data_IF_243899116236
#
_entry.id   IF_243899116236
#
_cell.length_a   1.000
_cell.length_b   1.000
_cell.length_c   1.000
_cell.angle_alpha   90.00
_cell.angle_beta   90.00
_cell.angle_gamma   90.00
#
_symmetry.space_group_name_H-M   'P 1'
#
loop_
_entity.id
_entity.type
_entity.pdbx_description
1 polymer ?
#
# COMPACT_ATOMS: atom_id res chain seq x y z
N UNK A 1 5.28 6.40 -24.21
CA UNK A 1 5.08 5.86 -23.08
C UNK A 1 5.13 7.12 -21.57
N UNK A 2 4.30 7.22 -20.72
CA UNK A 2 4.23 8.32 -19.99
C UNK A 2 5.00 8.21 -18.76
N UNK A 3 5.97 8.92 -18.96
CA UNK A 3 6.49 8.96 -17.39
C UNK A 3 6.48 8.56 -15.95
N UNK A 4 5.27 9.16 -15.66
CA UNK A 4 4.36 8.64 -15.03
C UNK A 4 4.06 7.00 -14.40
N UNK A 5 4.41 6.20 -15.79
CA UNK A 5 3.99 5.07 -15.37
C UNK A 5 5.56 4.44 -15.22
N UNK A 6 6.45 4.69 -15.98
CA UNK A 6 7.66 4.17 -15.64
C UNK A 6 8.53 4.73 -14.21
N UNK A 7 7.90 5.75 -13.99
CA UNK A 7 8.70 5.68 -12.15
C UNK A 7 7.28 5.02 -10.91
N UNK A 8 6.21 4.91 -11.26
CA UNK A 8 5.49 4.03 -10.77
C UNK A 8 6.13 2.62 -10.66
N UNK A 9 6.59 1.84 -11.90
CA UNK A 9 6.74 0.39 -11.94
C UNK A 9 8.06 0.73 -11.13
N UNK A 10 8.93 1.44 -11.50
CA UNK A 10 10.11 1.46 -10.24
C UNK A 10 10.08 1.62 -8.77
N UNK A 11 9.00 2.41 -8.18
CA UNK A 11 8.74 2.67 -7.08
C UNK A 11 7.93 0.88 -6.89
N UNK A 12 6.95 0.46 -7.25
CA UNK A 12 6.34 -0.67 -7.38
C UNK A 12 7.70 -2.03 -6.63
N UNK A 13 8.62 -1.90 -7.97
CA UNK A 13 9.53 -3.08 -8.13
C UNK A 13 10.32 -3.05 -6.36
N UNK A 14 10.38 -1.46 -5.87
CA UNK A 14 10.95 -1.01 -4.83
C UNK A 14 10.54 -1.59 -3.39
N UNK A 15 9.36 -1.56 -3.73
CA UNK A 15 8.30 -1.89 -2.59
C UNK A 15 7.95 -3.41 -1.97
N UNK A 16 8.54 -4.24 -2.34
CA UNK A 16 8.38 -5.61 -1.49
C UNK A 16 7.37 -5.70 -0.60
N UNK A 17 7.41 -5.03 0.60
CA UNK A 17 6.52 -4.83 1.84
C UNK A 17 6.36 -3.50 2.62
N UNK A 18 5.40 -3.53 3.01
CA UNK A 18 4.95 -1.89 3.91
C UNK A 18 6.35 -1.58 4.13
N UNK A 19 6.97 -1.89 5.00
CA UNK A 19 8.52 -1.61 5.23
C UNK A 19 9.86 -1.09 4.48
N UNK A 20 9.38 -1.77 2.83
CA UNK A 20 10.18 -1.42 1.79
C UNK A 20 9.71 -0.33 1.01
N UNK A 21 8.11 0.05 0.95
CA UNK A 21 7.01 1.43 0.35
C UNK A 21 7.36 2.84 1.34
N UNK A 22 7.54 2.29 2.42
CA UNK A 22 8.23 3.53 3.52
C UNK A 22 9.35 4.14 3.32
N UNK A 23 10.68 3.11 3.25
CA UNK A 23 11.68 3.32 3.17
C UNK A 23 11.92 4.19 1.31
N UNK A 24 11.57 3.51 0.38
CA UNK A 24 10.84 3.90 -0.61
C UNK A 24 10.11 5.82 -0.88
N UNK A 25 9.17 5.66 -0.16
CA UNK A 25 8.58 7.20 -0.32
C UNK A 25 9.85 8.47 0.29
N UNK A 26 10.17 7.84 1.80
CA UNK A 26 11.50 8.51 2.79
C UNK A 26 12.60 9.09 1.42
N UNK A 27 12.78 7.76 0.80
CA UNK A 27 14.25 8.31 0.32
C UNK A 27 13.60 9.16 -1.01
N UNK A 28 12.44 9.19 -1.59
CA UNK A 28 11.82 10.20 -2.29
C UNK A 28 11.93 11.51 -1.97
N UNK A 29 11.64 11.47 -0.68
CA UNK A 29 11.22 13.05 -0.15
C UNK A 29 12.23 13.78 0.11
N UNK A 30 13.18 12.64 0.68
CA UNK A 30 14.81 13.36 0.89
C UNK A 30 15.27 13.34 -0.17
N UNK A 31 15.15 13.24 -1.07
CA UNK A 31 15.84 13.30 -2.38
C UNK A 31 15.31 15.07 -3.08
N UNK A 32 14.00 14.93 -2.58
CA UNK A 32 13.23 16.27 -3.04
C UNK A 32 13.24 17.55 -1.67
N UNK A 33 14.19 16.94 -0.91
CA UNK A 33 14.77 18.28 -0.12
C UNK A 33 13.22 18.28 1.18
N UNK A 34 12.68 17.05 1.53
CA UNK A 34 12.20 16.96 2.54
C UNK A 34 12.85 16.80 4.03
N UNK A 35 12.35 17.07 5.25
CA UNK A 35 12.97 16.91 6.07
C UNK A 35 12.30 15.65 6.96
N UNK A 36 13.46 14.80 7.29
CA UNK A 36 12.55 13.53 8.38
C UNK A 36 12.87 14.40 10.30
N UNK A 37 11.37 14.32 10.48
CA UNK A 37 10.87 14.37 11.84
C UNK A 37 11.08 13.34 13.02
N UNK A 38 11.77 13.18 13.92
CA UNK A 38 11.90 12.48 14.41
C UNK A 38 11.33 12.17 16.21
N UNK A 39 11.43 13.91 16.16
CA UNK A 39 10.29 13.81 17.31
C UNK A 39 9.76 14.90 17.15
N UNK A 40 8.42 15.19 16.76
CA UNK A 40 7.17 16.46 16.74
C UNK A 40 7.65 17.94 17.86
N UNK A 41 8.28 17.31 18.89
CA UNK A 41 8.45 19.14 19.60
C UNK A 41 10.11 19.51 19.70
N UNK A 42 10.44 18.44 18.85
CA UNK A 42 12.29 19.19 18.50
C UNK A 42 11.95 20.21 17.16
N UNK A 43 11.04 20.65 16.73
CA UNK A 43 11.11 20.76 15.21
C UNK A 43 10.31 22.26 15.37
N UNK A 44 10.96 23.71 14.36
CA UNK A 44 9.81 24.80 14.53
C UNK A 44 9.73 24.31 13.14
N UNK A 45 8.53 24.65 12.56
CA UNK A 45 8.24 24.77 11.14
C UNK A 45 8.40 25.60 10.09
N UNK A 46 8.94 25.87 9.30
CA UNK A 46 9.13 26.98 8.39
C UNK A 46 8.13 27.01 6.85
N UNK A 47 7.40 27.90 6.70
CA UNK A 47 6.80 28.33 5.44
C UNK A 47 7.36 27.66 3.99
N UNK A 48 6.81 26.76 3.27
CA UNK A 48 7.45 26.30 2.33
C UNK A 48 8.56 25.17 1.98
N UNK A 49 8.60 24.59 3.72
CA UNK A 49 8.97 23.54 3.50
C UNK A 49 8.46 22.87 3.42
N UNK A 50 9.14 21.34 3.29
CA UNK A 50 8.40 19.60 3.64
C UNK A 50 9.36 19.02 4.59
N UNK A 51 8.02 18.22 5.18
CA UNK A 51 8.54 17.38 6.55
C UNK A 51 7.88 16.04 6.19
N UNK A 52 8.46 15.19 6.57
CA UNK A 52 7.78 13.81 7.14
C UNK A 52 7.61 13.18 8.82
N UNK A 53 7.21 12.27 8.88
CA UNK A 53 7.61 11.33 9.62
C UNK A 53 7.23 9.80 9.56
N UNK A 54 7.79 9.28 10.11
CA UNK A 54 7.18 7.57 9.58
C UNK A 54 7.20 6.83 11.28
N UNK A 55 6.41 5.76 11.09
CA UNK A 55 5.96 5.25 12.28
C UNK A 55 6.11 3.51 12.10
N UNK A 56 6.74 2.76 13.13
CA UNK A 56 6.95 1.57 12.80
C UNK A 56 7.88 0.90 11.32
N UNK A 57 7.97 2.17 10.94
CA UNK A 57 9.29 2.31 9.63
C UNK A 57 7.97 1.81 8.58
N UNK A 58 6.60 1.60 9.15
CA UNK A 58 5.56 1.28 7.83
C UNK A 58 4.12 1.74 7.05
N UNK A 59 4.45 2.81 8.38
CA UNK A 59 3.25 4.00 8.00
C UNK A 59 4.33 5.50 7.86
N UNK A 60 3.88 6.40 6.69
CA UNK A 60 4.59 7.54 6.99
C UNK A 60 3.41 8.98 6.63
N UNK A 61 3.75 9.95 7.16
CA UNK A 61 2.95 11.16 7.10
C UNK A 61 4.34 11.92 6.61
N UNK A 62 3.60 12.81 5.51
CA UNK A 62 4.50 13.80 4.80
C UNK A 62 3.88 14.65 4.61
N UNK A 63 4.35 16.43 4.89
CA UNK A 63 3.43 17.46 4.72
C UNK A 63 4.16 18.49 4.31
N UNK A 64 3.77 19.75 3.29
CA UNK A 64 4.61 20.57 3.20
C UNK A 64 3.68 21.87 4.04
N UNK A 65 4.52 22.91 4.82
CA UNK A 65 4.45 24.11 5.51
C UNK A 65 3.72 25.29 4.42
N UNK A 66 2.89 25.01 4.81
CA UNK A 66 2.25 26.73 3.89
C UNK A 66 2.39 27.88 4.36
N UNK A 67 2.57 29.27 3.27
CA UNK A 67 2.47 30.33 3.67
C UNK A 67 1.47 30.76 4.53
N UNK A 68 0.33 30.50 4.14
CA UNK A 68 -1.01 30.56 4.83
C UNK A 68 -1.03 30.03 6.21
N UNK A 69 -1.98 30.29 7.23
CA UNK A 69 -2.13 29.87 8.68
C UNK A 69 -2.67 28.26 8.38
N UNK A 70 -2.29 27.41 9.48
CA UNK A 70 -2.66 26.22 9.54
C UNK A 70 -3.63 25.79 9.38
N UNK A 71 -4.55 26.73 10.55
CA UNK A 71 -5.87 27.09 10.67
C UNK A 71 -7.26 27.48 9.60
N UNK A 72 -6.39 27.43 8.21
CA UNK A 72 -7.23 27.72 7.02
C UNK A 72 -7.59 26.46 6.47
N UNK A 73 -7.15 25.60 7.08
CA UNK A 73 -7.18 23.87 7.13
C UNK A 73 -5.88 23.89 6.03
N UNK A 74 -6.21 21.99 5.71
CA UNK A 74 -4.97 21.43 5.14
C UNK A 74 -6.07 20.81 3.90
N UNK A 75 -5.21 20.60 2.36
CA UNK A 75 -5.62 19.36 2.09
C UNK A 75 -4.60 17.95 2.03
N UNK A 76 -5.63 16.96 2.16
CA UNK A 76 -4.96 15.85 3.08
C UNK A 76 -5.25 14.93 1.80
N UNK A 77 -4.46 13.75 1.76
CA UNK A 77 -4.54 12.58 1.33
C UNK A 77 -4.04 11.78 1.71
N UNK A 78 -4.90 10.45 1.57
CA UNK A 78 -4.55 9.51 2.20
C UNK A 78 -4.49 8.20 1.28
N UNK A 79 -3.42 7.13 2.16
CA UNK A 79 -3.29 5.68 1.33
C UNK A 79 -2.92 4.83 2.37
N UNK A 80 -2.69 3.51 1.86
CA UNK A 80 -2.13 2.99 2.59
C UNK A 80 -0.55 1.65 2.01
N UNK A 81 -0.18 1.27 2.66
CA UNK A 81 0.78 0.91 2.52
C UNK A 81 1.19 -0.66 2.33
N UNK A 82 0.38 -1.38 2.88
CA UNK A 82 -0.21 -3.08 2.90
C UNK A 82 -0.80 -3.38 1.89
N UNK A 83 -0.71 -4.58 1.74
CA UNK A 83 -1.58 -5.11 0.68
C UNK A 83 -1.34 -6.75 1.14
N UNK A 84 -2.54 -7.43 0.33
CA UNK A 84 -2.59 -8.73 0.86
C UNK A 84 -1.49 -9.67 0.26
N UNK A 85 -1.04 -10.34 1.54
CA UNK A 85 -0.21 -11.58 0.87
C UNK A 85 0.01 -12.87 2.17
N UNK A 86 1.36 -13.44 2.09
CA UNK A 86 1.61 -14.85 2.51
C UNK A 86 2.83 -14.41 3.97
N UNK A 87 2.23 -14.00 4.74
CA UNK A 87 3.19 -13.43 5.97
C UNK A 87 4.12 -14.64 6.43
N UNK A 88 5.15 -14.79 6.86
CA UNK A 88 5.97 -16.21 7.66
C UNK A 88 5.55 -16.03 8.65
N UNK A 89 5.15 -17.27 9.48
CA UNK A 89 4.95 -17.47 11.01
C UNK A 89 6.04 -17.13 11.64
N UNK A 90 5.60 -17.32 12.90
CA UNK A 90 7.14 -17.01 13.81
C UNK A 90 7.96 -18.39 14.18
N UNK A 91 7.24 -19.41 14.04
CA UNK A 91 7.99 -21.31 13.55
C UNK A 91 7.97 -21.27 13.02
N UNK A 92 8.31 -21.25 11.62
CA UNK A 92 7.57 -21.22 10.32
C UNK A 92 8.29 -22.71 9.51
N UNK A 93 9.44 -23.33 10.09
CA UNK A 93 10.30 -24.28 9.22
C UNK A 93 9.41 -26.01 9.71
N UNK A 94 9.16 -26.38 8.49
CA UNK A 94 8.13 -27.57 8.50
C UNK A 94 9.27 -28.44 7.37
N UNK A 95 10.18 -30.00 7.87
CA UNK A 95 10.73 -30.80 6.79
C UNK A 95 9.66 -31.90 6.39
N UNK A 96 9.56 -31.95 5.09
CA UNK A 96 8.63 -33.27 4.88
C UNK A 96 8.88 -33.32 3.47
N UNK A 97 8.25 -34.75 3.26
CA UNK A 97 8.70 -35.56 2.20
C UNK A 97 9.83 -35.16 0.96
N UNK A 98 10.95 -34.90 1.82
CA UNK A 98 12.28 -34.64 1.24
C UNK A 98 12.58 -33.14 0.82
N UNK A 99 11.45 -31.95 1.47
CA UNK A 99 11.88 -30.49 1.43
C UNK A 99 11.62 -29.94 2.23
N UNK A 100 12.17 -28.46 2.31
CA UNK A 100 11.61 -27.19 3.94
C UNK A 100 10.91 -26.92 2.92
N UNK A 101 9.51 -26.90 3.90
CA UNK A 101 8.89 -25.46 3.80
C UNK A 101 8.35 -24.49 4.80
N UNK A 102 7.91 -23.51 4.07
CA UNK A 102 7.62 -22.32 5.47
C UNK A 102 6.00 -22.57 5.74
N UNK A 103 6.03 -22.37 7.05
CA UNK A 103 3.83 -22.18 7.36
C UNK A 103 4.41 -20.35 7.00
N UNK A 104 3.16 -20.34 6.77
CA UNK A 104 2.54 -19.05 6.48
C UNK A 104 1.14 -19.01 7.18
N UNK A 105 0.82 -17.58 7.29
CA UNK A 105 -0.61 -16.44 7.36
C UNK A 105 -0.74 -15.63 6.30
N UNK A 106 -2.44 -16.21 6.08
CA UNK A 106 -2.78 -14.92 4.97
C UNK A 106 -3.00 -13.56 5.44
N UNK A 107 -2.21 -12.93 4.64
CA UNK A 107 -2.65 -11.33 4.82
C UNK A 107 -3.45 -10.90 4.52
N UNK A 108 -4.71 -10.24 5.19
CA UNK A 108 -5.97 -9.53 4.44
C UNK A 108 -6.54 -10.49 3.59
N UNK A 109 -7.18 -9.92 2.87
CA UNK A 109 -8.10 -10.49 1.63
C UNK A 109 -7.65 -11.50 0.21
N UNK A 110 -6.41 -12.16 0.43
CA UNK A 110 -5.83 -12.35 -0.79
C UNK A 110 -6.63 -13.49 -1.67
N UNK A 111 -6.44 -13.34 -2.88
CA UNK A 111 -6.92 -13.97 -3.93
C UNK A 111 -5.95 -15.48 -3.55
N UNK A 112 -6.05 -16.57 -2.88
CA UNK A 112 -5.22 -17.37 -2.68
C UNK A 112 -4.70 -18.32 -4.38
N UNK A 113 -5.62 -18.61 -5.25
CA UNK A 113 -5.14 -19.57 -6.20
C UNK A 113 -4.13 -18.81 -7.01
N UNK A 114 -4.18 -17.71 -7.47
CA UNK A 114 -2.81 -16.76 -8.17
C UNK A 114 -1.43 -16.92 -7.50
N UNK A 115 -1.24 -17.54 -6.27
CA UNK A 115 0.14 -17.61 -5.50
C UNK A 115 0.46 -18.73 -5.85
N UNK A 116 -0.32 -19.52 -6.61
CA UNK A 116 0.30 -21.38 -7.18
C UNK A 116 1.40 -20.79 -8.20
N UNK A 117 2.26 -21.89 -8.53
CA UNK A 117 3.36 -22.02 -9.11
C UNK A 117 3.79 -20.65 -9.99
N UNK A 118 4.01 -19.72 -8.93
CA UNK A 118 4.94 -18.70 -9.36
C UNK A 118 6.36 -18.26 -8.53
N UNK A 119 7.31 -18.05 -9.15
CA UNK A 119 8.59 -17.67 -8.19
C UNK A 119 8.12 -16.35 -7.48
N UNK A 120 8.30 -16.80 -6.14
CA UNK A 120 8.53 -16.44 -4.75
C UNK A 120 9.53 -15.83 -4.45
N UNK A 121 9.61 -14.66 -3.93
CA UNK A 121 10.83 -14.23 -2.86
C UNK A 121 10.00 -13.67 -1.58
N UNK A 122 11.30 -13.52 -0.81
CA UNK A 122 10.83 -13.04 0.58
C UNK A 122 11.49 -11.80 0.83
N UNK A 123 10.79 -10.89 1.51
CA UNK A 123 11.07 -9.45 2.31
C UNK A 123 10.07 -9.29 3.43
N UNK A 124 11.20 -8.04 4.29
CA UNK A 124 10.38 -7.63 5.04
C UNK A 124 11.64 -7.24 5.97
N UNK A 125 11.35 -7.45 7.68
CA UNK A 125 12.61 -6.57 8.90
C UNK A 125 12.40 -7.89 9.67
N UNK A 126 13.78 -7.70 9.53
CA UNK A 126 14.67 -8.60 10.47
C UNK A 126 15.17 -7.88 11.76
N UNK A 127 14.87 -8.30 13.03
CA UNK A 127 15.16 -7.81 14.38
C UNK A 127 16.46 -9.28 14.93
N UNK A 128 17.29 -8.31 15.51
CA UNK A 128 19.08 -9.17 15.86
C UNK A 128 19.23 -8.31 16.65
N UNK A 129 20.20 -9.08 17.63
CA UNK A 129 21.31 -8.91 18.47
C UNK A 129 22.79 -8.31 17.88
N UNK A 130 23.25 -7.48 17.52
CA UNK A 130 24.61 -6.79 16.62
C UNK A 130 25.60 -7.41 17.45
N UNK A 131 26.88 -7.12 17.23
CA UNK A 131 28.19 -7.48 17.53
C UNK A 131 28.64 -7.13 18.87
N UNK A 132 27.65 -5.55 19.29
CA UNK A 132 27.66 -4.82 20.42
C UNK A 132 27.18 -5.30 21.56
N UNK A 133 25.83 -6.89 21.34
CA UNK A 133 24.76 -6.83 22.64
C UNK A 133 23.90 -6.26 22.56
N UNK A 134 23.25 -5.11 21.50
CA UNK A 134 22.10 -4.02 20.97
C UNK A 134 21.49 -4.78 20.76
N UNK A 135 19.76 -4.51 20.44
CA UNK A 135 19.04 -4.91 19.98
C UNK A 135 18.70 -3.63 18.40
N UNK A 136 19.12 -4.28 17.12
CA UNK A 136 18.86 -3.81 15.85
C UNK A 136 18.05 -4.50 14.87
N UNK A 137 17.52 -3.70 13.73
CA UNK A 137 16.53 -3.96 12.97
C UNK A 137 17.31 -3.60 11.52
N UNK A 138 16.71 -4.16 10.95
CA UNK A 138 17.48 -4.27 9.28
C UNK A 138 16.17 -4.80 8.22
N UNK A 139 16.59 -4.12 7.14
CA UNK A 139 15.03 -4.85 5.86
C UNK A 139 16.37 -5.62 5.35
N UNK A 140 15.11 -6.82 4.82
CA UNK A 140 16.37 -7.54 3.74
C UNK A 140 15.21 -7.94 2.89
N UNK A 141 15.41 -7.94 1.58
CA UNK A 141 15.14 -8.56 0.09
C UNK A 141 15.75 -9.08 -0.85
N UNK A 142 15.22 -10.68 -0.46
CA UNK A 142 16.14 -11.78 -1.77
C UNK A 142 16.48 -11.23 -2.99
N UNK A 143 15.27 -10.88 -3.59
CA UNK A 143 14.99 -10.30 -4.82
C UNK A 143 15.67 -11.21 -5.94
N UNK A 144 15.28 -12.50 -5.86
CA UNK A 144 15.28 -13.58 -6.64
C UNK A 144 14.25 -14.47 -6.40
N UNK A 145 13.71 -15.31 -7.30
CA UNK A 145 13.44 -16.94 -6.85
C UNK A 145 13.87 -17.57 -5.77
N UNK A 146 13.23 -18.03 -4.91
CA UNK A 146 13.89 -18.72 -3.19
C UNK A 146 12.83 -19.98 -3.39
N UNK A 147 11.38 -19.37 -3.48
CA UNK A 147 10.33 -20.31 -3.23
C UNK A 147 9.28 -20.23 -3.86
N UNK A 148 8.59 -21.65 -4.04
CA UNK A 148 7.51 -21.97 -4.56
C UNK A 148 6.15 -22.47 -4.03
N UNK A 149 4.84 -22.44 -4.53
CA UNK A 149 3.90 -22.95 -4.33
C UNK A 149 3.29 -23.91 -5.23
N UNK A 150 3.62 -25.03 -5.60
CA UNK A 150 3.31 -26.18 -6.72
C UNK A 150 1.72 -26.72 -6.39
N UNK A 151 1.27 -25.84 -7.40
CA UNK A 151 0.03 -26.78 -7.89
C UNK A 151 0.28 -28.37 -8.14
N UNK A 152 -1.11 -28.93 -7.23
CA UNK A 152 -1.03 -30.89 -7.26
C UNK A 152 -1.40 -31.09 -9.11
N UNK A 153 -0.62 -31.82 -9.60
CA UNK A 153 -0.99 -32.26 -10.58
C UNK A 153 -2.33 -32.79 -11.09
N UNK A 154 -2.78 -32.12 -12.06
CA UNK A 154 -4.37 -32.87 -12.21
C UNK A 154 -5.07 -33.62 -12.44
N UNK A 155 -4.23 -34.88 -12.57
CA UNK A 155 -4.40 -36.23 -12.78
C UNK A 155 -4.75 -36.96 -11.19
N UNK A 156 -4.22 -36.23 -10.41
CA UNK A 156 -4.39 -36.32 -8.76
C UNK A 156 -5.40 -35.40 -7.79
N UNK A 157 -6.26 -34.18 -9.07
CA UNK A 157 -7.30 -33.27 -8.72
C UNK A 157 -7.90 -33.43 -10.10
N UNK A 158 -8.51 -34.17 -10.30
CA UNK A 158 -9.23 -34.16 -11.31
C UNK A 158 -10.99 -33.02 -11.54
N UNK A 159 -11.17 -32.54 -10.75
CA UNK A 159 -11.98 -31.13 -9.98
C UNK A 159 -11.25 -30.44 -10.48
N UNK A 160 -10.26 -29.59 -9.87
CA UNK A 160 -9.57 -28.46 -10.10
C UNK A 160 -9.95 -27.64 -10.77
N UNK A 161 -10.33 -27.71 -12.24
CA UNK A 161 -11.05 -26.53 -12.88
C UNK A 161 -12.15 -26.58 -12.68
N UNK A 162 -13.02 -26.88 -11.63
CA UNK A 162 -14.31 -26.84 -11.11
C UNK A 162 -14.77 -26.47 -9.79
N UNK A 163 -14.33 -27.37 -9.03
CA UNK A 163 -15.02 -26.63 -7.54
C UNK A 163 -13.21 -26.62 -6.64
N UNK A 164 -11.94 -25.92 -6.61
CA UNK A 164 -10.89 -26.11 -5.90
C UNK A 164 -11.39 -25.28 -5.07
N UNK A 165 -11.27 -25.87 -3.38
CA UNK A 165 -11.36 -24.96 -2.50
C UNK A 165 -9.79 -25.55 -1.62
N UNK A 166 -9.26 -23.72 -1.51
CA UNK A 166 -7.81 -23.89 -0.59
C UNK A 166 -8.03 -24.13 0.91
N UNK A 167 -7.20 -24.62 1.39
CA UNK A 167 -7.26 -24.91 2.74
C UNK A 167 -5.98 -24.06 3.29
N UNK A 168 -6.13 -22.55 3.76
CA UNK A 168 -4.93 -21.53 4.05
C UNK A 168 -3.69 -22.22 4.67
N UNK A 169 -4.44 -23.76 5.93
CA UNK A 169 -3.07 -23.84 7.02
C UNK A 169 -2.32 -25.26 6.13
N UNK A 170 -2.97 -25.66 5.76
CA UNK A 170 -2.68 -27.32 4.61
C UNK A 170 -2.06 -27.02 2.66
N UNK A 171 -2.26 -26.15 2.19
CA UNK A 171 -2.49 -26.20 1.05
C UNK A 171 -1.75 -24.75 0.53
N UNK A 172 -1.25 -24.31 0.50
CA UNK A 172 -0.03 -22.97 0.72
C UNK A 172 1.03 -22.87 1.11
N UNK A 173 1.14 -23.89 1.67
CA UNK A 173 2.77 -23.90 2.23
C UNK A 173 4.01 -23.44 1.52
N UNK A 174 4.87 -22.91 0.96
CA UNK A 174 5.59 -22.63 0.42
C UNK A 174 7.31 -23.57 0.13
N UNK A 175 7.26 -24.21 -0.88
CA UNK A 175 8.90 -24.92 -0.47
C UNK A 175 10.04 -24.27 -0.84
N UNK A 176 11.01 -24.19 0.32
CA UNK A 176 12.15 -23.11 0.09
C UNK A 176 13.20 -24.10 -0.96
N UNK A 177 13.44 -25.62 0.06
CA UNK A 177 14.80 -25.60 -0.36
C UNK A 177 14.53 -27.28 -0.52
N UNK A 178 15.53 -27.99 -1.44
CA UNK A 178 14.84 -29.62 -1.14
C UNK A 178 16.04 -29.78 -0.10
N UNK A 179 15.62 -31.25 0.55
CA UNK A 179 17.01 -31.56 1.67
C UNK A 179 17.52 -32.81 1.09
N UNK A 180 18.63 -32.93 1.30
CA UNK A 180 19.65 -34.36 1.21
C UNK A 180 19.03 -35.14 1.86
N UNK A 181 19.86 -36.34 2.08
CA UNK A 181 20.18 -37.57 2.82
C UNK A 181 20.59 -36.88 4.51
N UNK A 182 21.82 -36.24 3.90
CA UNK A 182 22.73 -35.41 4.98
C UNK A 182 23.01 -34.47 5.81
N UNK A 183 21.50 -33.64 4.91
CA UNK A 183 21.25 -32.38 5.11
C UNK A 183 19.67 -32.24 6.24
N UNK A 184 19.27 -33.25 6.15
CA UNK A 184 18.08 -33.21 6.69
C UNK A 184 18.02 -32.69 7.93
N UNK A 185 19.05 -32.25 8.91
CA UNK A 185 19.11 -31.45 9.92
C UNK A 185 19.12 -30.39 10.69
N UNK A 186 19.86 -29.86 9.46
CA UNK A 186 20.60 -28.74 9.46
C UNK A 186 19.91 -27.52 8.93
N UNK A 187 19.00 -27.50 8.18
CA UNK A 187 18.06 -25.93 7.64
C UNK A 187 18.00 -25.43 8.69
N UNK A 188 18.32 -23.78 9.19
CA UNK A 188 17.95 -23.08 10.22
C UNK A 188 17.55 -21.68 9.58
N UNK A 189 16.70 -21.22 9.18
CA UNK A 189 16.00 -20.13 8.90
C UNK A 189 16.37 -18.34 9.66
N UNK A 190 16.80 -18.85 10.66
CA UNK A 190 17.67 -17.63 11.68
C UNK A 190 19.26 -17.89 10.58
N UNK A 191 19.64 -18.20 10.61
CA UNK A 191 21.40 -18.72 9.86
C UNK A 191 21.56 -18.32 8.49
N UNK A 192 19.87 -18.45 7.71
CA UNK A 192 19.59 -17.88 6.22
C UNK A 192 19.83 -16.30 6.06
N UNK A 193 18.48 -15.64 7.61
CA UNK A 193 18.39 -14.18 7.57
C UNK A 193 19.53 -14.16 8.34
N UNK A 194 20.61 -14.08 9.11
CA UNK A 194 21.77 -13.67 8.94
C UNK A 194 22.38 -13.48 8.04
N UNK A 195 22.74 -13.99 7.14
CA UNK A 195 23.80 -14.70 5.95
C UNK A 195 23.19 -13.80 4.72
N UNK A 196 21.64 -12.91 4.63
CA UNK A 196 20.89 -12.49 4.07
C UNK A 196 21.33 -10.63 4.92
N UNK A 197 21.38 -10.61 6.19
CA UNK A 197 21.72 -9.47 6.30
C UNK A 197 22.98 -9.24 6.20
N UNK A 198 24.22 -9.70 6.13
CA UNK A 198 25.54 -9.63 6.35
C UNK A 198 25.94 -9.80 4.98
N UNK A 199 24.63 -10.09 3.98
CA UNK A 199 25.24 -9.67 2.19
C UNK A 199 25.10 -8.30 2.24
N UNK A 200 23.58 -7.98 3.07
CA UNK A 200 23.17 -6.87 2.01
C UNK A 200 23.73 -5.06 2.96
N UNK A 201 24.53 -5.30 4.49
CA UNK A 201 24.84 -4.62 5.08
C UNK A 201 26.47 -5.22 5.60
N UNK A 202 27.39 -4.05 4.87
CA UNK A 202 28.99 -4.70 5.27
C UNK A 202 28.60 -4.07 6.63
N UNK A 203 27.93 -3.49 7.49
CA UNK A 203 27.82 -3.14 8.83
C UNK A 203 27.51 -4.51 10.08
N UNK A 204 26.79 -5.32 9.52
CA UNK A 204 26.15 -6.18 9.97
C UNK A 204 26.60 -7.76 9.64
N UNK A 205 27.52 -7.98 10.36
CA UNK A 205 28.18 -9.26 10.35
C UNK A 205 27.94 -9.91 11.86
N UNK A 206 27.93 -11.51 11.58
CA UNK A 206 27.97 -11.99 12.62
C UNK A 206 26.44 -11.47 13.90
N UNK A 207 25.58 -11.25 13.27
CA UNK A 207 24.44 -11.23 14.33
C UNK A 207 23.50 -12.39 14.28
N UNK A 208 22.79 -12.07 15.89
CA UNK A 208 22.07 -13.72 15.87
C UNK A 208 20.73 -13.06 15.71
N UNK A 209 20.15 -13.52 14.95
CA UNK A 209 18.57 -13.23 14.31
C UNK A 209 17.63 -13.64 16.01
N UNK A 210 16.72 -13.22 16.04
CA UNK A 210 15.71 -12.77 17.24
C UNK A 210 14.03 -13.00 16.60
N UNK A 211 13.84 -12.64 16.00
CA UNK A 211 12.37 -12.33 15.31
C UNK A 211 12.22 -11.51 13.64
N UNK A 212 11.48 -11.78 13.33
CA UNK A 212 11.00 -11.22 11.95
C UNK A 212 9.63 -11.04 11.99
N UNK A 213 9.71 -10.36 10.50
CA UNK A 213 8.18 -9.79 10.41
C UNK A 213 8.33 -9.36 8.86
N UNK A 214 8.40 -11.05 8.12
CA UNK A 214 8.39 -11.14 6.58
C UNK A 214 7.42 -12.14 5.44
N UNK A 215 7.30 -10.99 4.17
CA UNK A 215 6.21 -11.46 3.71
C UNK A 215 6.93 -12.10 2.38
N UNK A 216 6.16 -13.33 1.87
CA UNK A 216 6.42 -13.27 0.49
C UNK A 216 5.78 -12.86 -0.78
N UNK A 217 6.38 -12.67 -1.64
CA UNK A 217 6.18 -11.98 -2.71
C UNK A 217 6.35 -12.60 -3.83
N UNK A 218 5.54 -11.95 -5.41
CA UNK A 218 6.14 -12.30 -6.46
C UNK A 218 7.20 -11.59 -7.41
N UNK A 219 8.54 -12.56 -7.27
CA UNK A 219 9.31 -12.32 -8.28
C UNK A 219 9.22 -11.19 -9.93
N UNK A 220 8.27 -11.64 -10.23
CA UNK A 220 7.70 -10.97 -11.90
C UNK A 220 7.43 -9.19 -11.24
N UNK A 221 8.30 -8.61 -12.02
CA UNK A 221 8.36 -7.00 -11.81
C UNK A 221 6.88 -6.39 -12.61
N UNK A 222 6.69 -5.15 -12.05
CA UNK A 222 5.32 -4.52 -12.76
C UNK A 222 5.95 -4.41 -14.46
N UNK A 223 4.96 -4.19 -15.11
CA UNK A 223 5.20 -4.15 -16.83
C UNK A 223 3.49 -3.52 -17.31
N UNK A 224 4.60 -3.12 -18.58
CA UNK A 224 3.18 -2.81 -19.14
C UNK A 224 2.55 -3.88 -20.22
N UNK A 225 1.58 -4.00 -19.92
CA UNK A 225 0.87 -5.14 -20.90
C UNK A 225 -0.33 -4.87 -22.34
N UNK A 226 -0.76 -5.32 -22.86
CA UNK A 226 -1.32 -5.32 -23.87
C UNK A 226 -0.77 -4.93 -25.52
N UNK A 227 -1.29 -4.96 -26.39
CA UNK A 227 -0.90 -4.90 -27.63
C UNK A 227 -0.24 -3.77 -27.64
N UNK A 228 -0.73 -2.73 -27.06
CA UNK A 228 -0.76 -1.01 -27.46
C UNK A 228 0.21 -0.24 -25.96
N UNK A 229 0.06 -1.05 -24.99
CA UNK A 229 0.58 -1.27 -23.95
C UNK A 229 -0.24 -0.01 -23.23
N UNK A 230 -1.54 -0.28 -22.87
CA UNK A 230 -2.40 0.24 -22.25
C UNK A 230 -2.72 -0.03 -21.08
N UNK A 231 -2.29 -0.89 -20.38
CA UNK A 231 -1.89 -1.64 -19.27
C UNK A 231 -1.06 -1.85 -18.18
N UNK A 232 -1.06 -0.92 -16.86
CA UNK A 232 -0.66 -1.66 -16.14
C UNK A 232 -0.31 -3.07 -15.38
N UNK A 233 0.43 -3.66 -15.66
CA UNK A 233 0.39 -5.10 -14.71
C UNK A 233 1.45 -5.06 -13.40
N UNK A 234 0.57 -5.61 -11.95
CA UNK A 234 1.55 -5.83 -11.01
C UNK A 234 0.98 -6.37 -9.72
N UNK A 235 2.24 -6.63 -8.98
CA UNK A 235 1.17 -7.10 -7.59
C UNK A 235 1.21 -5.42 -6.83
N UNK A 236 0.59 -5.63 -5.49
CA UNK A 236 0.29 -4.28 -4.58
C UNK A 236 -0.11 -3.06 -5.75
N UNK A 237 -0.68 -3.16 -6.24
CA UNK A 237 -1.44 -1.94 -6.65
C UNK A 237 -2.39 -1.23 -5.90
N UNK A 238 -2.86 -1.99 -5.26
CA UNK A 238 -4.00 -1.80 -3.80
C UNK A 238 -2.83 -1.39 -2.95
N UNK A 239 -2.13 -0.73 -2.27
CA UNK A 239 -2.83 0.57 -2.72
C UNK A 239 -1.44 1.31 -2.85
N UNK A 240 -0.08 0.63 -3.00
CA UNK A 240 1.19 1.72 -3.45
C UNK A 240 0.38 2.62 -5.07
N UNK A 241 -0.02 2.36 -5.52
CA UNK A 241 -0.16 2.95 -6.53
C UNK A 241 -0.69 4.39 -6.23
N UNK A 242 -1.90 4.42 -5.20
CA UNK A 242 -2.22 5.45 -4.48
C UNK A 242 -1.17 6.65 -3.48
N UNK A 243 -0.22 5.75 -3.28
CA UNK A 243 0.54 5.79 -1.83
C UNK A 243 1.52 6.93 -3.50
N UNK A 244 2.17 6.37 -4.20
CA UNK A 244 2.74 6.81 -5.45
C UNK A 244 2.40 8.31 -5.80
N UNK A 245 1.00 8.31 -6.78
CA UNK A 245 0.23 8.95 -6.98
C UNK A 245 0.08 10.54 -6.03
N UNK A 246 0.20 10.09 -4.91
CA UNK A 246 -0.26 11.01 -3.52
C UNK A 246 0.94 11.83 -3.18
N UNK A 247 2.32 11.08 -3.18
CA UNK A 247 3.50 11.35 -2.92
C UNK A 247 4.04 12.51 -4.67
N UNK A 248 3.75 12.14 -5.79
CA UNK A 248 3.61 12.88 -6.99
C UNK A 248 2.91 14.35 -6.60
N UNK A 249 1.69 14.52 -6.58
CA UNK A 249 0.94 15.19 -6.54
C UNK A 249 1.96 16.10 -5.04
N UNK A 250 2.14 16.09 -4.21
CA UNK A 250 2.46 16.87 -3.00
C UNK A 250 4.32 17.39 -3.33
N UNK A 251 4.59 16.72 -3.93
CA UNK A 251 6.29 16.87 -4.72
C UNK A 251 5.99 18.31 -5.35
N UNK A 252 4.77 18.05 -6.63
CA UNK A 252 3.81 19.23 -7.33
C UNK A 252 3.58 19.87 -6.46
N UNK A 253 3.20 20.21 -5.47
CA UNK A 253 2.31 21.00 -4.93
C UNK A 253 2.74 22.13 -4.05
N UNK A 254 2.08 23.50 -4.55
CA UNK A 254 2.57 24.46 -4.12
C UNK A 254 2.60 24.76 -2.62
N UNK A 255 3.50 26.07 -2.30
CA UNK A 255 3.67 26.43 -0.99
C UNK A 255 2.96 27.24 -0.46
N UNK A 256 2.14 27.82 -1.19
CA UNK A 256 0.92 28.69 -0.61
C UNK A 256 0.15 28.09 0.34
N UNK A 257 -0.20 26.77 0.10
CA UNK A 257 -1.13 26.15 1.18
C UNK A 257 -0.61 24.83 1.57
N UNK A 258 -1.32 24.56 2.80
CA UNK A 258 -0.79 23.44 3.75
C UNK A 258 -1.21 22.08 2.86
N UNK A 259 -0.45 21.08 3.03
CA UNK A 259 -1.01 19.99 2.39
C UNK A 259 0.00 18.52 2.87
N UNK A 260 -0.83 17.32 2.85
CA UNK A 260 0.13 16.39 3.54
C UNK A 260 -0.72 15.27 2.73
N UNK A 261 0.29 14.12 2.86
CA UNK A 261 -0.22 12.56 2.70
C UNK A 261 0.37 12.23 3.75
N UNK A 262 -0.71 10.87 3.74
CA UNK A 262 -0.42 9.96 5.07
C UNK A 262 -1.16 8.54 4.42
N UNK A 263 0.40 7.59 4.91
CA UNK A 263 0.19 6.56 4.29
C UNK A 263 0.27 5.56 5.16
N UNK A 264 -0.87 4.85 5.63
CA UNK A 264 -0.85 3.98 7.06
C UNK A 264 -0.66 2.51 6.46
N UNK A 265 -0.48 1.40 7.51
CA UNK A 265 -0.66 0.24 7.28
C UNK A 265 -1.67 -0.69 7.91
N UNK A 266 -1.24 -1.79 7.91
CA UNK A 266 -2.86 -2.56 8.26
C UNK A 266 -4.15 -2.24 8.22
N UNK A 267 -4.20 -1.24 6.44
CA UNK A 267 -5.79 -1.36 6.06
C UNK A 267 -6.35 -2.53 5.63
N UNK A 268 -5.43 -3.47 5.19
CA UNK A 268 -5.94 -4.57 4.55
C UNK A 268 -6.46 -5.75 5.87
N UNK A 269 -6.07 -5.01 7.03
CA UNK A 269 -6.22 -5.83 8.40
C UNK A 269 -7.61 -5.12 9.23
N UNK A 270 -8.28 -4.49 8.81
CA UNK A 270 -9.01 -3.11 9.77
C UNK A 270 -8.67 -1.88 10.04
N UNK A 271 -6.94 -1.72 9.94
CA UNK A 271 -6.80 -0.54 10.63
C UNK A 271 -6.67 -0.34 11.89
N UNK A 272 -6.86 -1.40 12.55
CA UNK A 272 -7.06 -1.19 14.29
C UNK A 272 -5.83 -1.30 15.00
N UNK A 273 -4.57 -0.38 14.67
CA UNK A 273 -3.50 -0.48 15.34
C UNK A 273 -2.57 0.05 15.90
N UNK A 274 -1.72 0.73 16.24
CA UNK A 274 -0.56 2.07 16.66
C UNK A 274 -0.22 2.82 15.49
N UNK A 275 -0.49 2.28 13.82
CA UNK A 275 0.07 2.88 13.00
C UNK A 275 -0.97 2.49 11.71
N UNK A 276 -2.27 1.82 12.08
CA UNK A 276 -3.22 1.86 11.13
C UNK A 276 -3.65 3.29 11.13
N UNK A 277 -4.94 3.26 9.86
CA UNK A 277 -5.99 4.43 10.12
C UNK A 277 -6.71 4.77 11.61
N UNK A 278 -7.21 3.98 12.48
CA UNK A 278 -7.40 4.39 13.91
C UNK A 278 -6.16 4.60 15.00
N UNK A 279 -4.74 4.77 14.41
CA UNK A 279 -3.55 5.23 15.51
C UNK A 279 -3.77 6.36 15.28
N UNK A 280 -3.12 6.89 16.60
CA UNK A 280 -2.80 8.67 16.55
C UNK A 280 -1.90 9.16 15.44
N UNK A 281 -1.20 8.52 14.99
CA UNK A 281 -0.13 9.24 13.88
C UNK A 281 -0.83 10.15 13.17
N UNK A 282 -2.06 10.43 12.60
CA UNK A 282 -2.39 11.77 11.96
C UNK A 282 -3.05 12.15 12.53
N UNK A 283 -3.49 11.91 14.05
CA UNK A 283 -3.98 13.27 15.17
C UNK A 283 -2.64 13.84 15.73
N UNK A 284 -1.99 13.63 16.30
CA UNK A 284 -0.64 13.99 16.75
C UNK A 284 -0.01 14.86 16.02
N UNK A 285 0.50 14.36 14.49
CA UNK A 285 1.45 15.65 13.53
C UNK A 285 0.01 16.77 13.18
N UNK A 286 -1.85 16.35 13.23
CA UNK A 286 -2.59 17.71 13.01
C UNK A 286 -2.52 18.41 14.72
N UNK A 287 -2.11 18.19 15.61
CA UNK A 287 -1.82 18.89 16.82
C UNK A 287 -0.57 19.72 16.60
N UNK A 288 0.36 19.08 16.06
CA UNK A 288 1.74 19.48 16.36
C UNK A 288 1.66 20.69 15.37
N UNK A 289 1.07 20.03 14.44
CA UNK A 289 0.84 21.79 12.77
C UNK A 289 0.23 22.86 13.57
N UNK A 290 -1.05 22.47 14.28
CA UNK A 290 -1.94 23.56 15.12
C UNK A 290 -1.46 24.34 15.86
N UNK A 291 -0.41 23.54 16.85
CA UNK A 291 0.15 24.14 17.92
C UNK A 291 -0.89 24.29 19.44
N UNK A 292 -1.83 23.90 19.09
CA UNK A 292 -2.73 23.66 20.12
C UNK A 292 -3.75 22.86 19.96
N UNK A 293 -4.92 22.54 20.96
CA UNK A 293 -5.65 21.42 21.05
C UNK A 293 -7.06 22.42 20.09
N UNK A 294 -7.13 23.28 20.57
CA UNK A 294 -8.26 24.71 20.18
C UNK A 294 -7.72 24.94 18.63
N UNK A 295 -6.78 25.34 18.24
CA UNK A 295 -6.57 25.28 16.92
C UNK A 295 -6.61 24.05 15.78
N UNK A 296 -5.77 23.14 16.57
CA UNK A 296 -5.93 21.60 16.12
C UNK A 296 -7.90 21.43 15.46
N UNK A 297 -8.53 21.75 16.24
CA UNK A 297 -10.36 21.62 16.38
C UNK A 297 -10.66 22.30 14.99
N UNK A 298 -10.21 23.81 14.72
CA UNK A 298 -10.37 24.40 13.99
C UNK A 298 -9.95 24.07 12.39
N UNK A 299 -8.28 23.38 12.32
CA UNK A 299 -7.49 23.07 11.27
C UNK A 299 -8.40 21.67 10.55
N UNK A 300 -8.72 20.96 11.35
CA UNK A 300 -9.78 19.59 11.10
C UNK A 300 -11.12 20.18 10.42
N UNK A 301 -11.51 21.49 10.98
CA UNK A 301 -13.46 21.88 10.64
C UNK A 301 -12.72 22.07 9.32
N UNK A 302 -11.60 22.69 8.74
CA UNK A 302 -11.35 23.12 7.72
C UNK A 302 -10.74 22.58 6.63
N UNK A 303 -10.37 21.41 7.13
CA UNK A 303 -9.77 20.68 5.89
C UNK A 303 -10.38 20.26 5.05
N UNK A 304 -10.21 19.48 4.00
CA UNK A 304 -10.54 18.27 3.54
C UNK A 304 -9.33 17.23 3.54
N UNK A 305 -9.85 15.69 2.98
CA UNK A 305 -9.44 14.36 2.55
C UNK A 305 -9.60 14.04 1.48
N UNK A 306 -9.12 13.73 0.64
CA UNK A 306 -9.04 12.32 -0.09
C UNK A 306 -8.95 10.80 0.57
N UNK A 307 -9.49 10.22 0.68
CA UNK A 307 -9.17 8.76 0.56
C UNK A 307 -9.12 7.99 -0.45
N UNK A 308 -7.60 7.72 -1.48
CA UNK A 308 -7.64 7.36 -2.20
C UNK A 308 -7.37 6.09 -2.11
N UNK A 309 -7.86 5.54 -3.08
CA UNK A 309 -7.69 3.88 -2.74
C UNK A 309 -8.72 2.88 -3.71
N UNK A 310 -7.68 2.16 -4.56
CA UNK A 310 -8.40 1.30 -5.67
C UNK A 310 -9.73 0.88 -5.57
N UNK A 311 -10.40 1.44 -7.22
CA UNK A 311 -12.04 1.02 -7.20
C UNK A 311 -12.12 -0.34 -7.94
N UNK A 312 -12.98 -1.02 -8.21
CA UNK A 312 -13.26 -2.33 -8.93
C UNK A 312 -13.71 -1.92 -10.24
N UNK A 313 -12.99 -2.13 -10.85
CA UNK A 313 -13.42 -1.86 -12.62
C UNK A 313 -14.08 -3.20 -13.02
N UNK A 314 -15.26 -3.41 -14.16
CA UNK A 314 -16.07 -3.65 -14.81
C UNK A 314 -15.31 -4.77 -15.23
N UNK A 315 -15.27 -6.10 -14.58
CA UNK A 315 -14.44 -7.50 -15.10
C UNK A 315 -15.12 -7.58 -16.70
N UNK A 316 -14.98 -7.68 -17.39
CA UNK A 316 -15.47 -8.11 -18.81
C UNK A 316 -16.19 -9.30 -19.17
N UNK A 317 -15.41 -10.81 -18.00
CA UNK A 317 -16.43 -11.88 -18.12
C UNK A 317 -17.64 -11.84 -17.13
N UNK A 318 -17.36 -10.87 -16.39
CA UNK A 318 -18.32 -11.02 -15.17
C UNK A 318 -18.83 -9.55 -14.89
N UNK A 319 -19.51 -8.65 -15.93
CA UNK A 319 -20.04 -7.33 -15.97
C UNK A 319 -21.34 -7.65 -14.83
N UNK A 320 -22.17 -8.87 -14.88
CA UNK A 320 -23.26 -9.27 -13.78
C UNK A 320 -22.57 -8.60 -13.01
N UNK A 321 -21.93 -8.55 -12.44
CA UNK A 321 -21.24 -8.32 -11.06
C UNK A 321 -21.25 -6.96 -10.35
N UNK A 322 -21.23 -5.95 -11.07
CA UNK A 322 -21.33 -4.72 -10.83
C UNK A 322 -23.21 -4.06 -11.30
N UNK A 323 -23.09 -2.89 -10.64
CA UNK A 323 -23.97 -2.24 -11.15
C UNK A 323 -24.15 -1.31 -12.77
N UNK A 324 -25.42 -1.69 -13.18
CA UNK A 324 -25.39 -1.38 -14.43
C UNK A 324 -25.20 0.21 -14.79
N UNK A 325 -25.18 0.98 -14.21
CA UNK A 325 -24.77 2.94 -14.32
C UNK A 325 -23.71 2.87 -13.82
N UNK A 326 -23.09 1.88 -13.08
CA UNK A 326 -21.84 2.80 -11.66
C UNK A 326 -20.94 2.04 -12.18
N UNK A 327 -20.90 1.34 -12.99
CA UNK A 327 -19.41 0.37 -12.81
C UNK A 327 -18.40 1.15 -13.97
N UNK A 328 -17.17 1.01 -13.12
CA UNK A 328 -15.59 1.52 -13.69
C UNK A 328 -15.32 1.16 -14.16
N UNK A 329 -14.91 1.78 -15.44
CA UNK A 329 -13.88 1.22 -16.90
C UNK A 329 -12.29 1.47 -16.45
N UNK A 330 -11.48 0.84 -17.25
CA UNK A 330 -10.16 0.99 -17.26
C UNK A 330 -9.94 2.04 -18.51
N UNK A 331 -8.93 3.06 -17.97
CA UNK A 331 -8.88 4.15 -18.96
C UNK A 331 -9.61 5.09 -18.82
N UNK A 332 -10.34 5.42 -18.26
CA UNK A 332 -11.37 6.34 -18.15
C UNK A 332 -11.91 7.02 -17.03
N UNK A 333 -10.72 7.14 -16.16
CA UNK A 333 -10.30 8.20 -15.02
C UNK A 333 -10.22 8.01 -14.01
N UNK A 334 -9.95 8.74 -12.82
CA UNK A 334 -10.40 7.99 -11.80
C UNK A 334 -12.03 8.20 -11.07
N UNK A 335 -12.07 7.38 -10.10
CA UNK A 335 -13.30 6.98 -9.93
C UNK A 335 -13.75 7.35 -7.89
N UNK A 336 -14.99 8.40 -8.19
CA UNK A 336 -15.40 8.40 -6.84
C UNK A 336 -16.42 7.42 -6.18
N UNK A 337 -15.98 6.66 -5.00
CA UNK A 337 -16.63 5.88 -4.47
C UNK A 337 -17.84 6.40 -3.42
N UNK A 338 -19.09 6.26 -3.66
CA UNK A 338 -20.18 6.17 -2.63
C UNK A 338 -21.11 4.86 -2.18
N UNK A 339 -21.19 5.13 -0.87
CA UNK A 339 -22.12 4.00 -0.43
C UNK A 339 -22.53 4.77 0.85
N UNK A 340 -24.14 4.55 0.63
CA UNK A 340 -25.01 4.88 1.72
C UNK A 340 -25.45 4.37 3.19
N UNK A 341 -24.58 3.37 3.39
CA UNK A 341 -24.30 2.76 4.32
C UNK A 341 -22.89 3.17 5.27
N UNK A 342 -22.09 4.25 4.72
CA UNK A 342 -21.37 4.80 5.17
C UNK A 342 -19.78 3.43 5.10
N UNK A 343 -19.60 2.66 3.82
CA UNK A 343 -18.83 2.04 3.63
C UNK A 343 -17.55 2.94 3.08
N UNK A 344 -18.17 3.81 2.66
CA UNK A 344 -16.94 5.05 2.12
C UNK A 344 -17.65 6.44 2.51
N UNK A 345 -16.47 7.32 2.74
CA UNK A 345 -17.14 8.86 3.88
C UNK A 345 -17.72 9.95 2.40
N UNK A 346 -17.72 9.72 1.64
CA UNK A 346 -18.36 10.37 -0.30
C UNK A 346 -19.60 11.03 0.59
N UNK A 347 -19.85 12.18 0.87
CA UNK A 347 -21.27 12.97 0.71
C UNK A 347 -21.02 13.53 -0.67
N UNK A 348 -22.41 14.02 -0.55
CA UNK A 348 -22.78 15.01 -1.93
C UNK A 348 -22.14 15.98 -2.04
N UNK A 349 -21.58 16.48 -1.23
CA UNK A 349 -20.73 17.82 -1.59
C UNK A 349 -19.72 17.20 -1.95
N UNK A 350 -18.85 16.01 -1.10
CA UNK A 350 -17.58 15.74 -1.84
C UNK A 350 -17.41 15.35 -3.06
N UNK A 351 -18.72 14.68 -3.74
CA UNK A 351 -19.03 14.21 -4.52
C UNK A 351 -18.74 15.99 -6.16
N UNK A 352 -19.72 16.42 -5.73
CA UNK A 352 -19.97 17.72 -5.88
C UNK A 352 -18.46 18.66 -6.55
N UNK A 353 -17.75 18.36 -5.29
CA UNK A 353 -16.06 19.16 -5.43
C UNK A 353 -15.36 18.19 -6.52
N UNK A 354 -15.43 17.06 -6.59
CA UNK A 354 -14.59 16.24 -7.50
C UNK A 354 -15.07 16.48 -8.53
N UNK A 355 -16.24 16.60 -9.03
CA UNK A 355 -16.89 16.90 -10.25
C UNK A 355 -15.95 18.34 -10.96
N UNK A 356 -16.34 19.41 -10.04
CA UNK A 356 -15.75 20.81 -10.08
C UNK A 356 -14.01 20.74 -10.72
N UNK A 357 -13.37 19.54 -10.03
CA UNK A 357 -12.20 19.41 -9.83
C UNK A 357 -11.98 19.37 -11.50
N UNK A 358 -12.53 17.88 -11.46
CA UNK A 358 -12.01 17.25 -12.69
C UNK A 358 -12.51 18.00 -13.91
N UNK A 359 -13.68 18.80 -14.00
CA UNK A 359 -14.04 20.01 -15.02
C UNK A 359 -12.71 20.74 -15.49
N UNK A 360 -12.63 21.58 -14.44
CA UNK A 360 -11.56 22.53 -14.26
C UNK A 360 -10.12 21.95 -14.46
N UNK A 361 -9.77 20.69 -14.72
CA UNK A 361 -8.25 19.90 -14.69
C UNK A 361 -8.69 19.32 -16.47
N UNK A 362 -9.44 18.85 -16.62
CA UNK A 362 -10.22 18.28 -18.33
C UNK A 362 -9.64 16.63 -17.84
N UNK A 363 -10.01 16.76 -16.45
CA UNK A 363 -10.17 14.49 -16.20
C UNK A 363 -10.93 13.93 -16.40
N UNK A 364 -11.17 12.92 -17.00
CA UNK A 364 -12.34 12.50 -16.86
C UNK A 364 -13.03 11.74 -15.59
N UNK A 365 -14.12 11.27 -15.48
CA UNK A 365 -14.23 11.16 -13.81
C UNK A 365 -15.54 9.89 -13.31
N UNK A 366 -15.17 9.16 -13.32
CA UNK A 366 -16.11 8.27 -12.67
C UNK A 366 -17.01 7.63 -11.24
N UNK A 367 -18.02 7.29 -11.45
CA UNK A 367 -18.67 6.85 -10.36
C UNK A 367 -18.51 4.85 -9.63
N UNK A 368 -18.12 4.78 -8.42
CA UNK A 368 -18.43 3.50 -8.29
C UNK A 368 -19.72 3.58 -7.30
N UNK A 369 -20.86 2.79 -7.21
CA UNK A 369 -21.69 1.83 -6.38
C UNK A 369 -21.77 0.61 -6.45
N UNK A 370 -21.67 -0.01 -5.28
CA UNK A 370 -21.86 -1.59 -5.30
C UNK A 370 -23.41 -1.86 -5.57
N UNK A 371 -23.17 -3.36 -6.70
CA UNK A 371 -24.64 -3.98 -6.88
C UNK A 371 -25.34 -4.14 -4.75
N UNK A 372 -26.50 -3.77 -4.65
CA UNK A 372 -27.21 -3.42 -3.52
C UNK A 372 -27.08 -4.96 -2.68
N UNK A 373 -27.27 -5.97 -3.77
CA UNK A 373 -27.04 -7.54 -3.10
C UNK A 373 -25.88 -7.91 -3.10
N UNK A 374 -24.92 -6.97 -3.08
CA UNK A 374 -23.13 -7.74 -2.73
C UNK A 374 -22.88 -6.73 -1.62
N UNK A 375 -22.03 -7.31 -0.79
CA UNK A 375 -21.01 -6.31 0.33
C UNK A 375 -20.24 -5.33 -0.30
N UNK A 376 -20.15 -4.33 0.37
CA UNK A 376 -18.92 -3.06 0.19
C UNK A 376 -18.01 -3.56 1.24
N UNK A 377 -16.57 -3.49 0.80
CA UNK A 377 -15.87 -3.38 1.33
C UNK A 377 -15.33 -1.77 1.91
N UNK A 378 -14.98 -1.47 2.54
CA UNK A 378 -14.29 -0.59 2.81
C UNK A 378 -13.07 0.12 2.93
N UNK A 379 -12.98 1.48 3.32
CA UNK A 379 -11.26 1.87 3.59
C UNK A 379 -10.58 2.43 4.10
N UNK A 380 -9.74 3.08 4.14
CA UNK A 380 -9.39 4.22 5.84
C UNK A 380 -10.70 5.47 5.50
N UNK A 381 -11.19 5.65 4.45
CA UNK A 381 -11.72 6.60 4.51
C UNK A 381 -13.09 7.48 5.59
N UNK A 382 -13.68 6.72 5.70
CA UNK A 382 -14.99 5.96 7.22
C UNK A 382 -13.68 6.03 7.87
N UNK A 383 -12.91 5.55 8.18
CA UNK A 383 -12.30 5.41 9.95
C UNK A 383 -11.49 7.11 10.20
N UNK A 384 -11.00 7.19 9.27
CA UNK A 384 -10.52 8.67 9.42
C UNK A 384 -11.23 9.72 9.62
N UNK A 385 -12.30 10.01 9.25
CA UNK A 385 -13.66 10.99 8.95
C UNK A 385 -14.38 10.63 10.36
N UNK A 386 -14.07 9.46 11.39
CA UNK A 386 -15.21 9.23 12.55
C UNK A 386 -14.22 9.33 13.54
N UNK A 387 -12.71 9.14 13.34
CA UNK A 387 -11.22 9.55 14.56
C UNK A 387 -11.18 11.17 14.17
N UNK A 388 -11.17 11.38 13.15
CA UNK A 388 -10.65 13.29 12.76
C UNK A 388 -11.94 14.58 12.67
N UNK A 389 -13.03 14.12 12.64
CA UNK A 389 -14.10 14.74 11.53
C UNK A 389 -13.78 15.31 10.66
N UNK A 390 -12.41 15.15 9.78
CA UNK A 390 -12.60 15.71 8.82
C UNK A 390 -13.61 15.47 7.72
N UNK A 391 -13.57 16.04 6.83
CA UNK A 391 -14.50 15.95 5.58
C UNK A 391 -13.75 14.74 4.89
N UNK A 392 -14.05 13.70 4.45
CA UNK A 392 -13.56 12.99 3.39
C UNK A 392 -14.22 12.32 2.31
N UNK A 393 -13.40 12.46 1.30
CA UNK A 393 -13.98 11.79 0.19
C UNK A 393 -13.55 10.74 -0.59
N UNK A 394 -14.01 9.35 -0.73
CA UNK A 394 -13.40 8.24 -1.06
C UNK A 394 -13.40 8.16 -2.94
N UNK A 395 -11.96 8.56 -3.37
CA UNK A 395 -11.60 8.41 -4.84
C UNK A 395 -10.61 7.08 -4.94
N UNK A 396 -10.67 6.97 -5.95
CA UNK A 396 -9.88 5.80 -6.67
C UNK A 396 -9.41 5.66 -8.16
N UNK A 397 -8.56 4.48 -8.48
CA UNK A 397 -8.23 3.92 -10.02
C UNK A 397 -8.82 2.64 -10.15
N UNK A 398 -9.88 2.42 -10.94
CA UNK A 398 -10.67 1.19 -11.11
C UNK A 398 -8.79 0.69 -11.95
N UNK A 399 -9.36 -1.16 -11.32
CA UNK A 399 -8.61 -2.09 -11.28
C UNK A 399 -9.17 -3.35 -11.22
N UNK A 400 -8.99 -4.02 -12.01
CA UNK A 400 -8.96 -5.69 -12.39
C UNK A 400 -8.19 -6.81 -11.56
N UNK A 401 -8.81 -7.57 -11.08
CA UNK A 401 -8.00 -8.88 -9.98
C UNK A 401 -7.41 -7.82 -8.81
N UNK A 402 -7.90 -7.34 -8.12
CA UNK A 402 -7.84 -6.34 -6.50
C UNK A 402 -7.54 -8.07 -5.57
N UNK A 403 -6.67 -7.79 -4.85
CA UNK A 403 -6.01 -8.98 -3.97
C UNK A 403 -5.46 -9.49 -4.63
N UNK A 404 -5.14 -9.90 -5.83
CA UNK A 404 -4.18 -11.01 -6.70
C UNK A 404 -2.93 -10.59 -6.44
N UNK A 405 -2.06 -11.60 -6.66
CA UNK A 405 -0.78 -11.57 -6.51
C UNK A 405 -0.25 -10.73 -7.81
N UNK A 406 -0.94 -10.42 -8.53
CA UNK A 406 -0.62 -9.48 -9.71
C UNK A 406 -2.44 -9.01 -10.33
N UNK A 407 -2.03 -7.84 -10.38
CA UNK A 407 -3.29 -6.39 -10.48
C UNK A 407 -3.08 -5.92 -11.98
N UNK A 408 -4.03 -5.48 -11.89
CA UNK A 408 -4.20 -4.83 -13.68
C UNK A 408 -4.66 -3.18 -13.57
N UNK A 409 -4.18 -2.72 -13.87
CA UNK A 409 -5.02 -0.95 -14.29
C UNK A 409 -4.48 -0.28 -15.29
N UNK A 410 -5.26 0.87 -15.24
CA UNK A 410 -5.21 1.45 -17.19
C UNK A 410 -3.93 2.46 -16.89
N UNK A 411 -2.95 2.50 -18.16
CA UNK A 411 -2.11 3.36 -17.77
C UNK A 411 -2.54 4.78 -17.84
N UNK A 412 -3.59 5.14 -18.52
CA UNK A 412 -4.31 6.36 -18.85
C UNK A 412 -4.23 7.15 -17.46
N UNK A 413 -5.12 6.54 -16.44
CA UNK A 413 -5.70 6.64 -15.55
C UNK A 413 -4.63 7.09 -14.44
N UNK A 414 -3.40 6.59 -14.27
CA UNK A 414 -2.16 6.88 -13.09
C UNK A 414 -2.03 8.36 -13.74
N UNK A 415 -1.83 8.84 -15.28
CA UNK A 415 -1.56 10.22 -15.14
C UNK A 415 -3.11 11.19 -14.93
N UNK A 416 -4.11 10.93 -15.70
CA UNK A 416 -5.43 11.42 -14.52
C UNK A 416 -5.59 11.45 -13.07
N UNK A 417 -5.20 10.62 -12.43
CA UNK A 417 -4.99 10.86 -10.82
C UNK A 417 -4.21 11.97 -10.42
N UNK A 418 -3.04 11.75 -10.92
CA UNK A 418 -1.76 12.80 -10.41
C UNK A 418 -1.87 13.98 -11.30
N UNK A 419 -2.88 14.19 -11.96
CA UNK A 419 -3.21 15.44 -12.32
C UNK A 419 -4.28 15.92 -11.66
N UNK A 420 -5.55 15.23 -10.86
CA UNK A 420 -6.57 15.52 -10.06
C UNK A 420 -6.02 15.78 -8.80
N UNK A 421 -4.85 14.98 -8.37
CA UNK A 421 -4.78 14.96 -6.91
C UNK A 421 -3.70 16.34 -6.39
N UNK A 422 -2.77 16.65 -7.63
CA UNK A 422 -1.94 17.77 -7.76
C UNK A 422 -2.45 19.20 -7.72
N UNK A 423 -4.13 18.86 -8.68
CA UNK A 423 -5.02 20.04 -8.57
C UNK A 423 -6.10 20.52 -7.28
N UNK A 424 -6.15 19.14 -6.94
CA UNK A 424 -7.10 19.11 -5.41
C UNK A 424 -5.71 19.97 -4.02
N UNK A 425 -4.44 19.44 -4.28
CA UNK A 425 -3.69 20.30 -3.16
C UNK A 425 -3.65 21.37 -3.58
N UNK A 426 -3.06 22.08 -4.87
CA UNK A 426 -3.11 23.99 -5.05
C UNK A 426 -4.39 24.52 -5.28
N UNK A 427 -5.53 23.94 -4.59
CA UNK A 427 -7.20 24.74 -4.43
C UNK A 427 -7.25 25.29 -5.77
N UNK A 428 -7.80 24.46 -7.09
CA UNK A 428 -7.60 24.77 -8.16
C UNK A 428 -9.32 24.94 -7.85
N UNK A 429 -9.98 24.20 -6.97
CA UNK A 429 -11.64 24.07 -7.28
C UNK A 429 -11.97 25.05 -6.18
#
# INVERSE_FOLDING_TARGET
MSQHCDDLMTFLNESSSPFHAVSALAARLQKAGFTQIKQLDDVVLSPGSGYFVTANDSSIIAFRAGHGQPTDGLRIIGAHTDSPNLSVKPNPVKKRSGVVQLAVDVYGGALLNPWFDRDLSLAGRVSFVDQSGQLASRLIDFRRPIAIIPSLAIHLDRDANKNRSINPQTDILPILAGLSEDDATDFDLSVLLANQISSEYEDCSDVRVLDFELSLYDCQDASLVGLDNSFLASARLDNLLSCHAGLQALLAASDAYWSLLVCNDHEEVGSASSVGAQGPMLTDVLEFIAGSAAASRKLRDQSTMLSVDNAHAVHPNFSDRHDESHGPILNRGPVVKINRNQRYATSGEGSALMRLLAERTGVPLQHFVVRTDLGCGSTIGPITAAETGIRTIDLGLPTLAMHSIRELAGCADVEYLDRLLTAFYNRVA
#
